data_IF_310527626437
#
_entry.id   IF_310527626437
#
_cell.length_a   1.000
_cell.length_b   1.000
_cell.length_c   1.000
_cell.angle_alpha   90.00
_cell.angle_beta   90.00
_cell.angle_gamma   90.00
#
_symmetry.space_group_name_H-M   'P 1'
#
loop_
_entity.id
_entity.type
_entity.pdbx_description
1 polymer ?
#
# COMPACT_ATOMS: atom_id res chain seq x y z
N UNK A 1 -2.66 -9.58 5.21
CA UNK A 1 -2.96 -9.42 6.37
C UNK A 1 -2.40 -8.99 7.22
N UNK A 2 -1.07 -8.37 7.24
CA UNK A 2 -0.42 -7.80 7.83
C UNK A 2 -0.67 -6.24 7.92
N UNK A 3 -0.35 -5.81 6.54
CA UNK A 3 -0.94 -4.25 6.20
C UNK A 3 -2.52 -3.91 6.58
N UNK A 4 -3.24 -4.85 6.33
CA UNK A 4 -4.59 -4.33 6.51
C UNK A 4 -5.21 -4.59 8.01
N UNK A 5 -4.79 -5.06 9.22
CA UNK A 5 -5.32 -4.76 10.36
C UNK A 5 -4.04 -4.91 11.66
N UNK A 6 -2.93 -3.90 10.89
CA UNK A 6 -1.94 -3.75 11.93
C UNK A 6 -2.57 -2.16 12.81
N UNK A 7 -3.36 -1.92 12.50
CA UNK A 7 -4.45 -0.53 13.51
C UNK A 7 -4.83 -1.03 14.50
N UNK A 8 -5.52 -2.74 14.26
CA UNK A 8 -6.32 -3.13 15.00
C UNK A 8 -5.23 -4.30 16.55
N UNK A 9 -4.11 -4.44 15.55
CA UNK A 9 -2.86 -5.65 16.49
C UNK A 9 -1.53 -5.01 15.45
N UNK A 10 -0.97 -4.03 16.96
CA UNK A 10 0.51 -3.66 16.70
C UNK A 10 1.56 -4.85 17.18
N UNK A 11 1.39 -5.49 17.02
CA UNK A 11 2.26 -6.47 17.53
C UNK A 11 2.14 -7.77 15.99
N UNK A 12 1.49 -7.48 14.97
CA UNK A 12 1.32 -8.69 13.81
C UNK A 12 2.12 -8.18 12.96
N UNK A 13 3.08 -7.09 12.55
CA UNK A 13 4.71 -7.66 11.97
C UNK A 13 4.99 -8.37 12.62
N UNK A 14 5.15 -8.91 14.23
CA UNK A 14 6.16 -9.63 14.43
C UNK A 14 6.12 -10.66 14.35
N UNK A 15 4.36 -11.56 14.22
CA UNK A 15 4.45 -12.43 13.88
C UNK A 15 4.95 -13.05 12.67
N UNK A 16 4.19 -12.05 11.55
CA UNK A 16 4.74 -12.07 10.31
C UNK A 16 6.69 -12.58 9.70
N UNK A 17 7.40 -11.47 10.44
CA UNK A 17 9.07 -11.77 10.75
C UNK A 17 8.89 -13.23 11.05
N UNK A 18 8.43 -13.66 12.16
CA UNK A 18 8.78 -15.07 12.75
C UNK A 18 7.97 -16.18 11.77
N UNK A 19 6.84 -15.88 10.90
CA UNK A 19 6.76 -16.88 10.26
C UNK A 19 7.22 -16.55 8.61
N UNK A 20 8.08 -15.72 7.64
CA UNK A 20 8.28 -15.94 7.14
C UNK A 20 10.11 -15.81 7.20
N UNK A 21 10.46 -16.18 8.94
CA UNK A 21 11.78 -16.70 9.13
C UNK A 21 11.97 -18.15 8.73
N UNK A 22 10.33 -18.89 9.32
CA UNK A 22 10.43 -20.31 9.27
C UNK A 22 10.17 -20.43 7.53
N UNK A 23 9.08 -19.87 6.83
CA UNK A 23 8.66 -20.15 5.69
C UNK A 23 9.93 -20.13 4.78
N UNK A 24 11.10 -19.31 4.93
CA UNK A 24 12.45 -19.66 4.26
C UNK A 24 12.97 -20.46 3.86
N UNK A 25 13.00 -20.92 5.56
CA UNK A 25 13.45 -22.42 5.43
C UNK A 25 13.07 -23.40 5.02
N UNK A 26 12.07 -23.49 5.37
CA UNK A 26 10.97 -24.56 4.48
C UNK A 26 11.00 -24.82 3.18
N UNK A 27 10.53 -23.37 2.44
CA UNK A 27 11.07 -23.50 1.19
C UNK A 27 11.81 -23.71 0.76
N UNK A 28 13.20 -23.90 1.19
CA UNK A 28 14.00 -24.37 1.14
C UNK A 28 14.46 -25.40 0.89
N UNK A 29 14.13 -26.15 2.21
CA UNK A 29 13.95 -27.40 2.04
C UNK A 29 13.18 -28.62 1.54
N UNK A 30 11.85 -27.58 1.06
CA UNK A 30 10.86 -28.61 0.03
C UNK A 30 11.33 -28.27 -1.13
N UNK A 31 11.99 -27.54 -1.72
CA UNK A 31 12.93 -27.44 -2.91
C UNK A 31 14.16 -28.22 -3.12
N UNK A 32 14.82 -28.64 -2.05
CA UNK A 32 15.73 -29.25 -2.24
C UNK A 32 15.50 -30.95 -1.83
N UNK A 33 14.57 -31.13 -1.20
CA UNK A 33 14.25 -32.79 -0.82
C UNK A 33 13.19 -33.56 -1.00
N UNK A 34 12.00 -32.06 -1.82
CA UNK A 34 10.56 -32.48 -1.89
C UNK A 34 9.94 -32.21 -3.01
N UNK A 35 11.31 -31.81 -3.59
CA UNK A 35 10.68 -31.37 -5.40
C UNK A 35 11.92 -31.74 -6.44
N UNK A 36 10.99 -32.30 -7.45
CA UNK A 36 11.91 -32.68 -8.52
C UNK A 36 12.50 -31.47 -9.56
N UNK A 37 13.61 -31.14 -9.38
CA UNK A 37 14.59 -29.91 -10.30
C UNK A 37 13.91 -29.27 -11.33
N UNK A 38 13.00 -28.21 -11.35
CA UNK A 38 12.72 -27.23 -12.54
C UNK A 38 13.10 -26.66 -13.25
N UNK A 39 12.69 -27.16 -14.30
CA UNK A 39 13.44 -26.36 -15.51
C UNK A 39 13.50 -24.64 -15.46
N UNK A 40 14.84 -23.96 -15.57
CA UNK A 40 14.93 -22.54 -15.12
C UNK A 40 13.99 -21.48 -16.27
N UNK A 41 13.75 -20.74 -16.03
CA UNK A 41 12.77 -19.92 -16.35
C UNK A 41 13.31 -18.36 -16.28
N UNK A 42 13.95 -17.70 -16.84
CA UNK A 42 14.15 -16.20 -17.10
C UNK A 42 13.22 -15.42 -16.87
N UNK A 43 12.88 -14.55 -16.13
CA UNK A 43 12.01 -14.05 -15.17
C UNK A 43 12.80 -12.61 -15.11
N UNK A 44 12.47 -11.45 -15.71
CA UNK A 44 13.30 -10.09 -15.05
C UNK A 44 11.82 -9.17 -13.81
N UNK A 45 10.61 -9.71 -13.75
CA UNK A 45 10.11 -9.04 -12.28
C UNK A 45 9.41 -10.79 -11.82
N UNK A 46 8.54 -10.08 -11.00
CA UNK A 46 7.82 -10.86 -10.43
C UNK A 46 6.26 -11.18 -10.91
N UNK A 47 6.19 -10.05 -11.84
CA UNK A 47 4.94 -10.22 -13.00
C UNK A 47 3.55 -9.46 -12.30
N UNK A 48 2.48 -10.17 -12.18
CA UNK A 48 0.95 -9.87 -12.06
C UNK A 48 0.53 -9.26 -10.53
N UNK A 49 1.95 -9.97 -9.54
CA UNK A 49 2.01 -9.89 -8.13
C UNK A 49 2.01 -8.30 -7.75
N UNK A 50 2.78 -7.60 -8.77
CA UNK A 50 3.14 -6.06 -8.77
C UNK A 50 1.77 -5.57 -8.51
N UNK A 51 0.67 -5.60 -9.63
CA UNK A 51 -0.29 -4.63 -9.03
C UNK A 51 -1.09 -5.45 -8.11
N UNK A 52 -0.97 -6.69 -7.99
CA UNK A 52 -1.79 -7.01 -6.77
C UNK A 52 -1.58 -6.54 -5.52
N UNK A 53 -0.26 -6.42 -4.91
CA UNK A 53 -0.18 -5.88 -3.87
C UNK A 53 -0.01 -4.47 -3.98
N UNK A 54 -0.12 -3.77 -5.16
CA UNK A 54 -0.37 -2.39 -4.82
C UNK A 54 -1.93 -1.90 -4.51
N UNK A 55 -2.66 -3.04 -5.36
CA UNK A 55 -4.49 -2.70 -4.65
C UNK A 55 -4.20 -3.42 -3.30
N UNK A 56 -3.61 -4.29 -3.30
CA UNK A 56 -3.91 -4.76 -1.67
C UNK A 56 -3.43 -3.66 -0.52
N UNK A 57 -2.72 -2.92 -1.04
CA UNK A 57 -1.97 -1.66 -0.14
C UNK A 57 -2.97 -0.21 -0.34
N UNK A 58 -3.12 -0.19 -1.38
CA UNK A 58 -4.37 0.33 -1.23
C UNK A 58 -5.84 -0.08 -0.22
N UNK A 59 -6.48 -0.78 -0.15
CA UNK A 59 -7.30 -1.19 0.09
C UNK A 59 -7.10 -1.11 1.92
N UNK A 60 -5.36 -1.65 2.21
CA UNK A 60 -5.29 -1.67 3.41
C UNK A 60 -5.13 -0.44 3.95
N UNK A 61 -4.67 0.92 3.63
CA UNK A 61 -5.07 2.21 3.46
C UNK A 61 -6.60 2.50 4.70
N UNK A 62 -7.11 2.08 3.59
CA UNK A 62 -8.94 2.36 3.49
C UNK A 62 -9.45 1.58 5.28
N UNK A 63 -8.65 0.20 5.28
CA UNK A 63 -9.36 -0.25 6.44
C UNK A 63 -8.45 0.04 7.57
N UNK A 64 -7.08 0.27 7.76
CA UNK A 64 -6.35 1.32 8.53
C UNK A 64 -6.89 2.66 9.87
N UNK A 65 -7.39 3.52 8.20
CA UNK A 65 -8.20 4.69 8.40
C UNK A 65 -9.39 4.08 9.36
N UNK A 66 -10.24 3.27 8.40
CA UNK A 66 -11.42 3.39 9.46
C UNK A 66 -11.53 2.59 10.66
N UNK A 67 -10.32 1.48 10.85
CA UNK A 67 -9.68 1.03 12.47
C UNK A 67 -9.53 2.33 13.88
N UNK A 68 -8.54 3.05 12.70
CA UNK A 68 -8.19 4.77 13.66
C UNK A 68 -9.36 5.21 14.16
N UNK A 69 -9.77 5.68 13.06
CA UNK A 69 -11.19 6.83 12.75
C UNK A 69 -12.28 6.18 13.84
N UNK A 70 -12.22 5.17 14.22
CA UNK A 70 -13.53 4.07 15.09
C UNK A 70 -13.34 4.53 16.43
N UNK A 71 -11.70 4.41 16.29
CA UNK A 71 -10.88 4.30 18.10
C UNK A 71 -10.56 5.83 18.31
N UNK A 72 -10.89 6.81 17.73
CA UNK A 72 -10.33 7.71 17.84
C UNK A 72 -11.36 8.50 18.02
N UNK A 73 -12.84 8.05 17.62
CA UNK A 73 -13.98 9.15 17.69
C UNK A 73 -14.40 8.52 18.61
N UNK A 74 -14.28 7.04 19.70
CA UNK A 74 -14.41 7.20 21.06
C UNK A 74 -13.68 7.80 21.67
N UNK A 75 -12.71 7.95 21.73
CA UNK A 75 -11.62 8.92 22.75
C UNK A 75 -12.21 10.64 22.03
N UNK A 76 -12.34 11.17 20.82
CA UNK A 76 -12.97 12.47 20.85
C UNK A 76 -14.39 12.67 21.59
N UNK A 77 -15.05 11.78 21.33
CA UNK A 77 -16.71 11.82 22.09
C UNK A 77 -16.09 11.50 22.88
N UNK A 78 -15.42 10.95 23.55
CA UNK A 78 -15.02 11.24 25.72
C UNK A 78 -14.91 12.40 25.97
N UNK A 79 -13.96 13.34 25.32
CA UNK A 79 -13.46 15.00 25.43
C UNK A 79 -14.54 16.17 25.33
N UNK A 80 -15.49 15.67 24.58
CA UNK A 80 -16.51 16.70 23.86
C UNK A 80 -18.17 16.88 24.49
N UNK A 81 -18.37 15.85 25.47
CA UNK A 81 -19.58 15.40 25.79
C UNK A 81 -20.09 16.38 27.01
N UNK A 82 -20.29 17.87 27.26
CA UNK A 82 -20.51 18.44 28.12
C UNK A 82 -21.83 17.44 29.42
N UNK A 83 -20.81 17.43 30.51
CA UNK A 83 -22.05 17.10 31.60
C UNK A 83 -23.12 18.00 31.76
N UNK A 84 -24.67 17.53 31.23
CA UNK A 84 -25.31 18.70 31.55
C UNK A 84 -25.50 18.71 33.16
N UNK A 85 -25.29 18.96 33.99
CA UNK A 85 -25.43 19.48 35.61
C UNK A 85 -26.52 20.41 35.52
N UNK A 86 -27.11 21.17 35.66
CA UNK A 86 -28.22 21.64 36.40
C UNK A 86 -27.93 23.25 36.47
N UNK A 87 -26.87 23.55 36.07
CA UNK A 87 -26.32 24.89 35.83
C UNK A 87 -25.88 25.56 34.59
N UNK A 88 -26.55 26.39 34.17
CA UNK A 88 -26.48 27.03 32.70
C UNK A 88 -24.77 27.73 33.06
N UNK A 89 -23.51 26.63 33.18
CA UNK A 89 -22.11 26.86 32.99
C UNK A 89 -22.02 25.29 32.08
N UNK A 90 -21.44 25.63 30.85
CA UNK A 90 -21.09 24.44 29.96
C UNK A 90 -19.27 24.52 30.60
N UNK A 91 -19.53 23.77 31.94
CA UNK A 91 -17.98 22.95 32.30
C UNK A 91 -17.62 22.12 31.73
N UNK A 92 -16.40 21.89 30.55
CA UNK A 92 -15.75 20.93 29.86
C UNK A 92 -15.15 20.04 30.98
N UNK A 93 -16.00 19.13 31.73
CA UNK A 93 -15.14 18.56 33.11
C UNK A 93 -13.87 17.72 31.71
N UNK A 94 -13.08 17.45 31.74
CA UNK A 94 -12.28 16.43 31.18
C UNK A 94 -12.51 15.15 31.46
N UNK A 95 -13.39 15.06 32.65
CA UNK A 95 -13.74 13.41 33.32
C UNK A 95 -14.62 12.44 32.39
N UNK A 96 -14.61 11.65 32.36
CA UNK A 96 -15.03 10.59 31.46
C UNK A 96 -16.68 9.84 31.91
N UNK A 97 -16.97 10.88 33.15
CA UNK A 97 -17.99 10.39 33.75
C UNK A 97 -19.54 10.90 32.88
N UNK A 98 -20.32 9.76 32.62
CA UNK A 98 -21.36 10.32 32.06
C UNK A 98 -21.05 9.97 30.73
N UNK A 99 -19.98 9.64 30.19
CA UNK A 99 -20.25 8.93 28.90
C UNK A 99 -21.04 8.00 28.36
N UNK A 100 -21.37 7.18 28.90
CA UNK A 100 -21.84 5.69 28.39
C UNK A 100 -23.66 5.92 28.41
N UNK A 101 -23.91 7.00 29.51
CA UNK A 101 -25.41 7.89 29.81
C UNK A 101 -25.60 8.50 28.00
N UNK A 102 -24.75 9.18 27.22
CA UNK A 102 -25.10 9.69 26.77
C UNK A 102 -24.90 9.33 25.38
N UNK A 103 -23.52 7.81 25.48
CA UNK A 103 -23.58 7.23 24.04
C UNK A 103 -24.51 6.25 23.43
N UNK A 104 -25.45 5.63 24.29
CA UNK A 104 -26.78 4.85 24.40
C UNK A 104 -27.95 5.55 24.39
N UNK A 105 -28.36 5.02 22.93
CA UNK A 105 -29.83 5.68 22.53
C UNK A 105 -30.63 4.46 23.35
N UNK A 106 -32.31 5.38 24.03
CA UNK A 106 -33.13 4.62 24.86
C UNK A 106 -33.88 4.02 23.17
N UNK A 107 -34.27 2.63 24.04
CA UNK A 107 -35.44 1.84 22.99
C UNK A 107 -36.78 2.70 22.65
N UNK A 108 -37.50 2.93 22.01
CA UNK A 108 -38.65 3.74 21.84
C UNK A 108 -39.58 2.65 22.56
N UNK A 109 -40.63 3.89 23.34
CA UNK A 109 -41.98 3.21 23.80
C UNK A 109 -42.44 2.13 23.09
N UNK A 110 -43.51 0.93 23.61
CA UNK A 110 -44.02 0.02 23.23
C UNK A 110 -43.29 -1.41 23.11
N UNK A 111 -42.03 -1.13 22.74
CA UNK A 111 -41.01 -2.02 22.24
C UNK A 111 -40.65 -2.79 23.32
N UNK A 112 -40.59 -2.76 24.34
CA UNK A 112 -39.73 -3.33 25.74
C UNK A 112 -40.88 -3.12 26.83
N UNK A 113 -40.86 -4.04 28.10
CA UNK A 113 -41.21 -3.67 29.17
C UNK A 113 -40.57 -2.96 29.96
N UNK A 114 -39.58 -2.95 29.75
CA UNK A 114 -38.36 -1.99 30.78
C UNK A 114 -37.55 -1.43 29.84
N UNK A 115 -37.41 -0.45 29.77
CA UNK A 115 -36.16 0.90 29.69
C UNK A 115 -35.14 0.36 29.31
N UNK A 116 -34.80 -0.30 28.00
CA UNK A 116 -33.61 -0.77 27.53
C UNK A 116 -32.50 0.17 26.57
N UNK A 117 -31.39 -0.20 26.83
CA UNK A 117 -30.21 0.78 26.29
C UNK A 117 -29.46 0.19 25.32
N UNK A 118 -29.31 0.84 24.02
CA UNK A 118 -28.48 -0.18 23.16
C UNK A 118 -27.42 1.08 22.20
N UNK A 119 -26.64 0.39 22.05
CA UNK A 119 -25.33 1.41 21.46
C UNK A 119 -26.18 2.00 19.62
N UNK A 120 -26.59 3.21 19.91
CA UNK A 120 -26.78 3.45 18.54
C UNK A 120 -27.45 5.23 18.65
N UNK A 121 -27.17 5.92 17.36
CA UNK A 121 -27.48 7.57 17.78
C UNK A 121 -28.84 7.92 16.94
N UNK A 122 -29.83 7.19 17.53
CA UNK A 122 -31.43 7.05 17.44
C UNK A 122 -32.06 8.24 18.61
N UNK A 123 -33.05 8.92 18.26
CA UNK A 123 -34.29 9.61 19.27
C UNK A 123 -35.10 8.54 19.03
N UNK A 124 -35.61 9.03 20.61
CA UNK A 124 -36.48 8.22 21.33
C UNK A 124 -37.66 7.32 20.71
N UNK A 125 -38.01 8.29 19.14
CA UNK A 125 -38.98 7.80 18.19
C UNK A 125 -38.43 6.37 17.73
N UNK A 126 -37.20 5.90 17.74
CA UNK A 126 -36.38 5.30 16.73
C UNK A 126 -35.73 5.85 15.89
N UNK A 127 -36.28 7.12 15.04
CA UNK A 127 -35.54 7.86 13.82
C UNK A 127 -34.02 8.28 14.50
N UNK A 128 -33.19 8.39 13.11
CA UNK A 128 -31.56 8.79 13.20
C UNK A 128 -31.46 10.17 13.53
N UNK A 129 -30.76 10.97 14.49
CA UNK A 129 -30.35 12.09 14.77
C UNK A 129 -29.87 13.19 13.41
N UNK A 130 -30.20 13.98 13.47
CA UNK A 130 -29.11 14.89 12.10
C UNK A 130 -27.76 14.70 12.55
N UNK A 131 -27.79 14.55 14.15
CA UNK A 131 -25.92 13.83 14.46
C UNK A 131 -24.94 13.19 13.74
N UNK A 132 -26.14 12.00 13.76
CA UNK A 132 -25.65 10.80 13.32
C UNK A 132 -25.20 10.82 12.01
N UNK A 133 -26.03 11.69 11.03
CA UNK A 133 -25.77 11.95 9.50
C UNK A 133 -23.96 12.62 9.18
N UNK A 134 -24.56 14.14 10.43
CA UNK A 134 -23.21 14.57 10.26
C UNK A 134 -21.75 13.82 10.58
N UNK A 135 -21.76 12.68 11.94
CA UNK A 135 -20.91 12.13 12.20
C UNK A 135 -21.11 10.99 11.10
N UNK A 136 -21.55 10.79 10.12
CA UNK A 136 -21.28 9.60 9.29
C UNK A 136 -20.15 10.66 7.70
N UNK A 137 -20.64 11.48 8.19
CA UNK A 137 -19.78 12.88 6.38
C UNK A 137 -18.67 12.55 6.85
N UNK A 138 -18.39 13.22 8.50
CA UNK A 138 -17.00 13.68 9.13
C UNK A 138 -16.25 12.31 9.19
N UNK A 139 -16.79 11.16 9.15
CA UNK A 139 -15.91 9.84 8.57
C UNK A 139 -15.41 9.78 7.42
N UNK A 140 -16.75 9.88 6.64
CA UNK A 140 -15.79 9.49 5.48
C UNK A 140 -14.90 10.79 4.57
N UNK A 141 -15.59 11.92 4.71
CA UNK A 141 -14.58 12.96 4.64
C UNK A 141 -12.91 12.65 5.09
N UNK A 142 -12.59 12.21 6.33
CA UNK A 142 -11.08 11.81 6.94
C UNK A 142 -11.30 10.70 6.00
N UNK A 143 -11.54 9.66 5.93
CA UNK A 143 -10.87 8.49 4.77
C UNK A 143 -10.77 8.84 3.72
N UNK A 144 -11.18 10.08 3.01
CA UNK A 144 -10.64 10.42 1.82
C UNK A 144 -9.34 11.65 1.65
N UNK A 145 -9.17 12.33 2.63
CA UNK A 145 -8.67 12.81 2.56
C UNK A 145 -7.23 12.25 3.05
N UNK A 146 -7.31 11.42 4.37
CA UNK A 146 -6.03 10.87 4.29
C UNK A 146 -5.71 9.77 3.64
N UNK A 147 -6.84 9.12 2.53
CA UNK A 147 -6.49 8.18 1.60
C UNK A 147 -5.47 9.10 0.14
N UNK A 148 -6.01 10.13 0.07
CA UNK A 148 -5.17 11.46 -0.60
C UNK A 148 -4.08 11.92 -0.16
N UNK A 149 -3.87 11.93 0.84
CA UNK A 149 -2.35 11.95 1.53
C UNK A 149 -1.65 11.30 1.15
N UNK A 150 -1.90 9.95 1.78
CA UNK A 150 -0.95 8.39 1.56
C UNK A 150 -0.73 8.42 0.19
N UNK A 151 -1.57 8.39 -0.61
CA UNK A 151 -0.75 8.54 -2.37
C UNK A 151 -0.12 9.72 -2.43
N UNK A 152 -0.05 10.82 -2.12
CA UNK A 152 0.55 11.73 -2.93
C UNK A 152 1.81 11.79 -2.35
N UNK A 153 2.13 11.27 -0.47
CA UNK A 153 3.26 11.31 -0.23
C UNK A 153 3.93 9.73 -1.19
N UNK A 154 3.18 8.59 -1.23
CA UNK A 154 3.85 7.38 -2.20
C UNK A 154 4.08 7.96 -3.70
N UNK A 155 3.45 8.78 -4.39
CA UNK A 155 3.47 9.36 -5.64
C UNK A 155 4.98 10.56 -5.30
N UNK A 156 5.30 11.05 -4.33
CA UNK A 156 6.41 11.83 -3.85
C UNK A 156 7.44 11.49 -3.73
N UNK A 157 7.28 10.14 -2.80
CA UNK A 157 8.82 9.08 -2.89
C UNK A 157 8.92 8.35 -3.84
N UNK A 158 7.91 7.71 -4.76
CA UNK A 158 8.09 7.56 -6.53
C UNK A 158 8.85 8.32 -7.50
N UNK A 159 8.74 9.69 -6.98
CA UNK A 159 9.40 10.60 -7.79
C UNK A 159 10.71 10.91 -7.08
N UNK A 160 11.00 11.23 -6.35
CA UNK A 160 12.63 11.47 -5.19
C UNK A 160 13.07 10.44 -5.51
N UNK A 161 12.70 8.98 -5.58
CA UNK A 161 14.09 7.89 -5.65
C UNK A 161 13.75 7.68 -6.83
N UNK A 162 15.04 7.86 -8.02
CA UNK A 162 15.11 7.25 -8.58
C UNK A 162 15.53 5.46 -9.48
N UNK A 163 14.47 5.14 -10.18
CA UNK A 163 14.20 3.76 -10.44
C UNK A 163 15.22 2.86 -10.69
N UNK A 164 16.43 2.97 -11.00
CA UNK A 164 17.80 2.44 -11.11
C UNK A 164 18.98 2.94 -10.43
N UNK A 165 19.59 2.45 -9.37
CA UNK A 165 20.55 2.67 -8.41
C UNK A 165 21.70 2.90 -9.53
N UNK A 166 22.73 4.06 -9.34
CA UNK A 166 23.74 4.49 -10.10
C UNK A 166 24.83 3.54 -10.20
N UNK A 167 25.26 2.09 -9.31
CA UNK A 167 25.86 1.08 -9.26
C UNK A 167 25.68 0.67 -10.76
N UNK A 168 24.63 -0.12 -10.71
CA UNK A 168 23.69 -0.79 -11.65
C UNK A 168 23.81 -0.09 -13.36
N UNK A 169 23.45 1.31 -12.91
CA UNK A 169 23.61 2.32 -14.00
C UNK A 169 25.10 2.05 -14.83
N UNK A 170 26.45 2.35 -13.91
CA UNK A 170 27.45 2.18 -14.23
C UNK A 170 27.79 0.78 -15.03
N UNK A 171 27.62 -0.13 -14.33
CA UNK A 171 28.16 -1.27 -14.92
C UNK A 171 27.16 -1.94 -16.56
N UNK A 172 25.97 -1.36 -16.49
CA UNK A 172 25.17 -1.32 -18.07
C UNK A 172 26.19 -0.51 -18.50
N UNK A 173 26.71 0.48 -18.29
CA UNK A 173 27.13 1.41 -19.33
C UNK A 173 28.56 0.37 -19.67
N UNK A 174 29.01 0.05 -18.34
CA UNK A 174 30.24 -0.30 -18.76
C UNK A 174 30.46 -2.28 -19.55
N UNK A 175 29.58 -2.43 -19.28
CA UNK A 175 28.94 -3.83 -20.25
C UNK A 175 28.56 -3.10 -21.90
N UNK A 176 28.04 -2.74 -21.62
CA UNK A 176 27.30 -1.74 -23.45
C UNK A 176 28.56 -1.17 -23.95
N UNK A 177 30.01 -0.64 -23.52
CA UNK A 177 31.44 0.10 -23.96
C UNK A 177 31.56 -1.10 -24.40
N UNK A 178 32.12 -2.41 -23.06
CA UNK A 178 33.13 -3.61 -24.15
C UNK A 178 32.62 -4.39 -24.72
N UNK A 179 30.63 -4.55 -25.17
CA UNK A 179 30.36 -4.88 -26.50
C UNK A 179 30.30 -4.06 -27.82
N UNK A 180 30.31 -3.06 -27.54
CA UNK A 180 30.33 -2.35 -28.44
C UNK A 180 32.04 -1.96 -28.91
N UNK A 181 32.97 -2.06 -28.19
CA UNK A 181 34.72 -2.20 -28.19
C UNK A 181 34.70 -3.62 -29.01
N UNK A 182 34.01 -4.51 -28.76
CA UNK A 182 33.98 -6.05 -28.98
C UNK A 182 33.64 -6.13 -30.79
N UNK A 183 32.55 -5.00 -30.70
CA UNK A 183 32.02 -5.29 -32.45
C UNK A 183 33.34 -4.57 -33.16
N UNK A 184 33.94 -3.71 -33.03
CA UNK A 184 34.46 -2.88 -33.74
C UNK A 184 35.57 -3.72 -33.82
N UNK A 185 35.98 -4.43 -33.01
CA UNK A 185 37.14 -5.19 -33.37
C UNK A 185 36.88 -5.85 -34.35
N UNK A 186 35.92 -6.67 -34.75
CA UNK A 186 35.34 -8.03 -35.39
C UNK A 186 34.88 -6.83 -36.58
N UNK A 187 34.54 -5.83 -36.67
CA UNK A 187 34.57 -5.32 -37.95
C UNK A 187 35.84 -5.06 -38.72
N UNK A 188 37.01 -4.74 -37.89
CA UNK A 188 37.81 -4.11 -38.61
C UNK A 188 38.89 -5.25 -39.12
N UNK A 189 38.29 -6.13 -38.37
CA UNK A 189 39.40 -7.73 -39.31
C UNK A 189 38.49 -8.20 -40.42
N UNK A 190 37.06 -8.18 -40.01
CA UNK A 190 36.42 -8.63 -41.13
C UNK A 190 37.01 -7.62 -42.43
N UNK A 191 36.88 -6.22 -42.47
CA UNK A 191 37.09 -5.09 -43.51
C UNK A 191 38.61 -5.53 -43.31
N UNK A 192 39.53 -5.83 -42.51
CA UNK A 192 41.00 -6.37 -42.98
C UNK A 192 41.00 -7.16 -43.78
N UNK A 193 39.88 -8.43 -44.07
CA UNK A 193 40.18 -9.14 -44.65
C UNK A 193 38.84 -9.50 -45.77
N UNK A 194 38.34 -7.97 -45.77
CA UNK A 194 37.78 -8.46 -47.27
C UNK A 194 38.37 -7.06 -48.32
N UNK A 195 39.64 -6.96 -48.39
CA UNK A 195 40.25 -6.25 -49.47
C UNK A 195 40.18 -7.28 -50.92
N UNK A 196 39.15 -7.97 -50.83
CA UNK A 196 38.86 -8.45 -51.90
C UNK A 196 37.31 -8.56 -52.30
N UNK A 197 36.24 -7.64 -52.19
CA UNK A 197 35.40 -6.88 -53.34
C UNK A 197 34.84 -5.13 -52.81
N UNK A 198 34.99 -4.59 -53.77
CA UNK A 198 34.42 -3.60 -52.97
C UNK A 198 32.89 -3.25 -53.48
N UNK A 199 31.78 -3.52 -52.32
CA UNK A 199 30.70 -2.74 -52.32
C UNK A 199 30.08 -2.30 -51.00
N UNK A 200 29.61 -1.20 -50.90
CA UNK A 200 28.25 -0.56 -50.39
C UNK A 200 29.50 0.23 -49.05
N UNK A 201 29.17 1.39 -49.08
CA UNK A 201 29.30 2.84 -47.89
C UNK A 201 28.33 2.33 -47.37
N UNK A 202 27.77 2.78 -46.14
CA UNK A 202 27.20 3.66 -45.39
C UNK A 202 25.65 3.36 -45.09
N UNK A 203 25.60 3.35 -44.30
CA UNK A 203 23.39 3.60 -43.68
C UNK A 203 23.41 2.27 -42.60
N UNK A 204 23.62 2.68 -41.27
CA UNK A 204 22.66 2.22 -40.10
C UNK A 204 22.88 2.12 -38.80
N UNK A 205 23.77 3.54 -38.29
CA UNK A 205 23.98 3.56 -36.98
C UNK A 205 22.60 3.29 -36.26
N UNK A 206 21.38 3.65 -36.88
CA UNK A 206 19.54 4.01 -36.78
C UNK A 206 18.94 3.20 -36.51
N UNK A 207 19.29 1.78 -37.26
CA UNK A 207 18.65 0.55 -37.38
C UNK A 207 19.01 -0.58 -36.59
N UNK A 208 20.78 -0.46 -36.11
CA UNK A 208 21.02 -1.37 -34.97
C UNK A 208 20.56 -1.15 -33.71
N UNK A 209 20.52 0.05 -33.45
CA UNK A 209 19.68 0.56 -32.10
C UNK A 209 17.97 0.42 -31.86
N UNK A 210 17.52 -0.34 -33.41
CA UNK A 210 15.79 -0.88 -33.25
C UNK A 210 15.79 -2.49 -32.76
N UNK A 211 17.00 -2.96 -33.21
CA UNK A 211 17.44 -4.49 -32.86
C UNK A 211 17.52 -4.88 -31.68
N UNK A 212 18.25 -4.06 -30.64
CA UNK A 212 18.84 -3.99 -29.07
C UNK A 212 17.30 -4.09 -28.41
N UNK A 213 16.46 -2.92 -28.71
CA UNK A 213 14.77 -2.49 -27.98
C UNK A 213 13.78 -3.47 -28.00
N UNK A 214 13.95 -3.95 -29.05
CA UNK A 214 13.48 -5.51 -29.39
C UNK A 214 13.36 -6.27 -28.43
N UNK A 215 14.03 -6.79 -27.47
CA UNK A 215 14.55 -7.64 -26.80
C UNK A 215 13.93 -7.40 -25.14
N UNK A 216 13.59 -6.17 -24.74
CA UNK A 216 13.25 -5.60 -23.51
C UNK A 216 12.02 -4.83 -23.16
N UNK A 217 11.21 -5.57 -24.09
CA UNK A 217 9.28 -5.48 -23.62
C UNK A 217 9.17 -6.72 -22.76
#
# INVERSE_FOLDING_TARGET
>A
FITIFVAAFPLAPLFALLNNWFEIRLDAHKLVCHTRRPAPDRANNIGVWFPILTFIAHIAVISNVSISHSIHIRLHTQNAIPLRNGSNRQDYDQSLTGYVNYTLATAPAHTMNNTCRYRDWRDGSGAHTPFYWKLQFVRFAFIVVFEHLVFSVCRLIDLLVPDIPVEVEHKIKRERYLARQALTDLTVTTDGVADEDPDVVDGNDDELLNVIDHDHT
#
